data_IF_935830959222
#
_entry.id   IF_935830959222
#
_cell.length_a   1.000
_cell.length_b   1.000
_cell.length_c   1.000
_cell.angle_alpha   90.00
_cell.angle_beta   90.00
_cell.angle_gamma   90.00
#
_symmetry.space_group_name_H-M   'P 1'
#
loop_
_entity.id
_entity.type
_entity.pdbx_description
1 polymer ?
#
# COMPACT_ATOMS: atom_id res chain seq x y z
N UNK A 1 -27.58 34.83 0.84
CA UNK A 1 -28.15 33.56 0.77
C UNK A 1 -29.39 32.75 1.67
N UNK A 2 -30.32 33.90 1.85
CA UNK A 2 -31.04 33.37 3.31
C UNK A 2 -32.68 32.46 3.12
N UNK A 3 -33.01 33.13 1.75
CA UNK A 3 -34.95 33.09 1.37
C UNK A 3 -34.91 31.23 0.52
N UNK A 4 -34.43 31.82 -0.69
CA UNK A 4 -34.13 30.49 -1.80
C UNK A 4 -33.38 29.01 -1.07
N UNK A 5 -32.80 29.38 -0.35
CA UNK A 5 -32.27 28.05 0.37
C UNK A 5 -32.62 27.10 1.41
N UNK A 6 -33.49 27.94 2.01
CA UNK A 6 -34.88 27.65 3.07
C UNK A 6 -36.22 27.48 2.75
N UNK A 7 -36.78 27.82 1.34
CA UNK A 7 -37.81 27.48 0.58
C UNK A 7 -37.33 26.22 -0.38
N UNK A 8 -36.18 25.85 -0.66
CA UNK A 8 -36.16 24.48 -1.33
C UNK A 8 -35.48 23.48 -0.31
N UNK A 9 -35.22 23.67 0.97
CA UNK A 9 -34.74 22.66 1.95
C UNK A 9 -36.53 22.33 2.82
N UNK A 10 -37.56 23.43 2.81
CA UNK A 10 -39.48 23.25 2.81
C UNK A 10 -39.54 22.42 1.88
N UNK A 11 -39.08 22.32 0.43
CA UNK A 11 -39.79 22.15 -0.57
C UNK A 11 -39.59 20.31 -0.59
N UNK A 12 -37.86 20.29 -0.21
CA UNK A 12 -37.34 18.85 -0.35
C UNK A 12 -38.05 17.97 1.40
N UNK A 13 -38.74 18.54 2.75
CA UNK A 13 -39.10 17.81 3.90
C UNK A 13 -40.59 17.42 2.98
N UNK A 14 -41.23 18.10 2.08
CA UNK A 14 -42.39 18.16 2.02
C UNK A 14 -42.61 16.63 0.81
N UNK A 15 -41.41 16.70 0.26
CA UNK A 15 -41.30 15.30 -0.44
C UNK A 15 -41.13 14.32 0.32
N UNK A 16 -40.14 14.44 1.25
CA UNK A 16 -40.20 13.33 2.53
C UNK A 16 -41.16 12.98 2.93
N UNK A 17 -41.84 13.98 3.26
CA UNK A 17 -43.18 13.66 3.92
C UNK A 17 -44.10 13.12 3.28
N UNK A 18 -44.23 13.32 1.97
CA UNK A 18 -45.36 13.14 0.99
C UNK A 18 -44.74 11.24 0.73
N UNK A 19 -43.50 10.89 0.75
CA UNK A 19 -43.30 9.59 0.70
C UNK A 19 -43.51 8.70 2.01
N UNK A 20 -42.87 9.41 2.72
CA UNK A 20 -43.25 8.67 4.51
C UNK A 20 -44.86 8.28 4.17
N UNK A 21 -45.52 9.38 3.87
CA UNK A 21 -47.18 9.14 3.90
C UNK A 21 -47.30 8.22 2.62
N UNK A 22 -46.96 8.11 1.57
CA UNK A 22 -46.93 6.92 0.82
C UNK A 22 -46.79 6.00 1.16
N UNK A 23 -45.63 6.01 1.94
CA UNK A 23 -45.26 4.26 2.61
C UNK A 23 -46.00 3.93 3.76
N UNK A 24 -46.58 4.65 4.45
CA UNK A 24 -47.58 4.52 5.55
C UNK A 24 -48.86 4.33 5.09
N UNK A 25 -49.50 4.89 4.22
CA UNK A 25 -50.73 4.36 3.74
C UNK A 25 -50.91 3.20 2.48
N UNK A 26 -49.77 2.56 2.04
CA UNK A 26 -49.34 1.24 1.33
C UNK A 26 -48.84 0.16 2.17
N UNK A 27 -48.75 0.43 3.41
CA UNK A 27 -48.59 -0.43 4.60
C UNK A 27 -50.04 -0.73 5.51
N UNK A 28 -50.78 0.69 5.41
CA UNK A 28 -52.07 0.72 6.42
C UNK A 28 -52.96 -0.07 5.66
N UNK A 29 -52.98 0.42 3.94
CA UNK A 29 -53.88 -0.29 3.42
C UNK A 29 -53.78 -1.61 3.07
N UNK A 30 -52.84 -2.64 3.77
CA UNK A 30 -53.10 -4.06 3.99
C UNK A 30 -53.61 -4.86 2.63
N UNK A 31 -52.63 -4.65 1.94
CA UNK A 31 -52.75 -5.39 0.50
C UNK A 31 -52.40 -6.35 0.59
N UNK A 32 -52.75 -7.14 1.54
CA UNK A 32 -52.00 -8.85 1.94
C UNK A 32 -52.41 -9.50 1.11
N UNK A 33 -52.42 -9.28 -0.71
CA UNK A 33 -52.50 -10.59 -1.67
C UNK A 33 -51.20 -11.44 -1.83
N UNK A 34 -49.67 -10.75 -1.03
CA UNK A 34 -49.02 -12.25 -0.79
C UNK A 34 -49.40 -13.00 0.51
N UNK A 35 -50.11 -12.70 1.56
CA UNK A 35 -50.52 -13.72 2.70
C UNK A 35 -51.90 -14.18 1.71
N UNK A 36 -52.57 -13.49 1.15
CA UNK A 36 -53.81 -14.24 0.49
C UNK A 36 -53.61 -15.29 -0.42
N UNK A 37 -52.32 -14.82 -1.32
CA UNK A 37 -51.71 -16.01 -2.05
C UNK A 37 -51.30 -17.27 -0.78
N UNK A 38 -50.54 -16.79 0.36
CA UNK A 38 -50.35 -18.22 0.71
C UNK A 38 -51.19 -18.46 1.96
N UNK A 39 -52.46 -18.20 2.17
CA UNK A 39 -53.74 -18.99 2.83
C UNK A 39 -54.56 -19.47 2.19
N UNK A 40 -54.43 -18.62 0.48
CA UNK A 40 -54.92 -19.45 -0.17
C UNK A 40 -54.10 -20.91 -0.73
N UNK A 41 -52.98 -20.80 -0.61
CA UNK A 41 -52.18 -22.28 -0.66
C UNK A 41 -52.07 -23.09 0.32
N UNK A 42 -52.56 -22.78 1.39
CA UNK A 42 -52.38 -23.68 2.73
C UNK A 42 -54.48 -24.07 2.89
N UNK A 43 -55.28 -23.45 2.14
CA UNK A 43 -56.47 -23.87 2.38
C UNK A 43 -56.73 -25.00 1.77
N UNK A 44 -57.23 -25.99 2.63
CA UNK A 44 -57.24 -27.04 2.09
C UNK A 44 -59.22 -27.71 2.53
N UNK A 45 -59.39 -27.76 1.43
CA UNK A 45 -61.09 -28.26 1.81
C UNK A 45 -61.54 -28.90 2.82
N UNK A 46 -62.53 -28.74 3.70
CA UNK A 46 -62.38 -29.41 5.27
C UNK A 46 -62.71 -31.14 4.57
N UNK A 47 -63.70 -31.19 3.13
CA UNK A 47 -64.40 -32.50 2.78
C UNK A 47 -63.49 -33.81 2.13
N UNK A 48 -62.34 -32.99 1.97
CA UNK A 48 -60.82 -33.61 1.05
C UNK A 48 -60.64 -35.14 2.03
N UNK A 49 -61.90 -36.15 2.13
CA UNK A 49 -61.85 -37.74 2.64
C UNK A 49 -61.17 -38.43 1.13
N UNK A 50 -60.09 -38.49 1.00
CA UNK A 50 -59.63 -39.54 0.28
C UNK A 50 -58.78 -38.60 -0.63
N UNK A 51 -57.04 -38.24 -0.77
CA UNK A 51 -56.11 -38.70 -1.10
C UNK A 51 -54.75 -38.34 -0.39
N UNK A 52 -54.73 -39.31 0.54
CA UNK A 52 -53.44 -39.54 1.25
C UNK A 52 -52.15 -39.82 0.32
N UNK A 53 -51.55 -38.48 -0.06
CA UNK A 53 -50.51 -38.95 -1.34
C UNK A 53 -50.48 -38.36 -2.45
N UNK A 54 -49.98 -36.91 -2.65
CA UNK A 54 -49.13 -36.04 -3.16
C UNK A 54 -49.33 -34.57 -2.41
N UNK A 55 -48.21 -34.53 -2.43
CA UNK A 55 -47.34 -32.64 -2.12
C UNK A 55 -48.57 -31.78 -2.79
N UNK A 56 -49.06 -31.01 -1.82
CA UNK A 56 -49.91 -29.72 -2.03
C UNK A 56 -49.47 -28.60 -2.58
N UNK A 57 -48.36 -28.67 -3.64
CA UNK A 57 -47.76 -27.51 -4.69
C UNK A 57 -48.93 -27.44 -5.39
N UNK A 58 -49.44 -25.70 -5.17
CA UNK A 58 -50.84 -25.34 -5.97
C UNK A 58 -51.00 -26.00 -7.39
N UNK A 59 -52.03 -26.93 -7.37
CA UNK A 59 -52.15 -27.64 -8.47
C UNK A 59 -52.28 -26.70 -9.82
N UNK A 60 -51.81 -26.30 -10.42
CA UNK A 60 -51.80 -25.39 -11.66
C UNK A 60 -53.02 -25.86 -12.42
N UNK A 61 -54.06 -24.59 -12.49
CA UNK A 61 -55.40 -24.82 -12.72
C UNK A 61 -55.75 -25.75 -14.11
N UNK A 62 -54.93 -25.31 -14.91
CA UNK A 62 -54.90 -26.80 -15.74
C UNK A 62 -54.86 -28.33 -15.78
N UNK A 63 -53.82 -28.37 -14.77
CA UNK A 63 -53.96 -29.87 -14.05
C UNK A 63 -55.59 -29.90 -13.08
N UNK A 64 -56.55 -28.84 -12.44
CA UNK A 64 -56.97 -28.84 -11.65
C UNK A 64 -58.36 -29.42 -12.50
N UNK A 65 -58.45 -28.82 -13.95
CA UNK A 65 -59.23 -28.55 -15.17
C UNK A 65 -59.37 -29.73 -15.64
N UNK A 66 -58.10 -30.33 -16.16
CA UNK A 66 -57.80 -31.60 -16.61
C UNK A 66 -58.82 -32.69 -15.47
N UNK A 67 -58.57 -32.85 -14.39
CA UNK A 67 -59.55 -33.61 -13.58
C UNK A 67 -60.76 -33.68 -13.23
N UNK A 68 -60.78 -32.44 -13.28
CA UNK A 68 -62.44 -32.00 -12.92
C UNK A 68 -63.13 -33.02 -14.34
N UNK A 69 -62.74 -32.19 -15.82
CA UNK A 69 -62.94 -32.79 -17.01
C UNK A 69 -63.08 -34.70 -17.00
N UNK A 70 -62.10 -34.96 -16.27
CA UNK A 70 -62.06 -36.70 -15.91
C UNK A 70 -62.87 -37.29 -15.04
N UNK A 71 -63.20 -36.29 -14.03
CA UNK A 71 -64.53 -37.01 -13.06
C UNK A 71 -65.50 -36.38 -13.21
N UNK A 72 -65.87 -35.71 -14.56
CA UNK A 72 -67.12 -34.97 -15.31
C UNK A 72 -67.53 -36.60 -16.00
N UNK A 73 -66.31 -36.54 -16.83
CA UNK A 73 -66.52 -37.94 -18.11
C UNK A 73 -66.90 -39.21 -17.18
N UNK A 74 -65.87 -39.72 -15.97
CA UNK A 74 -66.92 -40.84 -14.67
C UNK A 74 -67.84 -40.51 -14.22
N UNK A 75 -68.59 -39.41 -13.51
CA UNK A 75 -69.73 -39.44 -13.07
C UNK A 75 -70.92 -39.89 -14.51
N UNK A 76 -69.96 -39.21 -15.95
CA UNK A 76 -71.38 -39.22 -16.97
C UNK A 76 -71.49 -40.90 -16.96
N UNK A 77 -70.34 -41.79 -17.08
CA UNK A 77 -69.93 -43.22 -17.25
C UNK A 77 -70.95 -43.70 -15.97
N UNK A 78 -70.79 -43.37 -14.97
CA UNK A 78 -71.30 -43.98 -14.02
C UNK A 78 -73.11 -43.99 -13.42
N UNK A 79 -73.42 -42.33 -14.17
CA UNK A 79 -74.60 -41.88 -14.21
C UNK A 79 -75.55 -43.09 -15.60
N UNK A 80 -74.86 -43.49 -16.52
CA UNK A 80 -75.45 -44.27 -17.32
C UNK A 80 -75.59 -45.80 -16.87
N UNK A 81 -74.62 -45.79 -16.38
CA UNK A 81 -73.98 -47.63 -15.33
C UNK A 81 -75.05 -47.76 -14.52
N UNK A 82 -75.77 -46.75 -13.71
CA UNK A 82 -76.77 -46.97 -12.53
C UNK A 82 -78.26 -46.63 -13.32
N UNK A 83 -78.17 -45.73 -14.35
CA UNK A 83 -79.45 -45.78 -15.03
C UNK A 83 -79.71 -47.06 -15.48
N UNK A 84 -78.94 -47.79 -16.16
CA UNK A 84 -78.67 -49.29 -16.80
C UNK A 84 -79.30 -49.86 -15.71
N UNK A 85 -78.39 -50.58 -14.74
CA UNK A 85 -78.68 -51.42 -13.36
C UNK A 85 -79.37 -50.86 -12.95
N UNK A 86 -80.51 -49.91 -12.68
CA UNK A 86 -81.48 -49.65 -11.58
C UNK A 86 -83.11 -50.03 -12.86
N UNK A 87 -82.64 -49.93 -14.13
CA UNK A 87 -83.36 -50.19 -15.24
C UNK A 87 -83.29 -51.61 -15.38
N UNK A 88 -82.28 -52.68 -15.12
CA UNK A 88 -82.35 -54.18 -14.80
C UNK A 88 -82.61 -54.27 -13.53
N UNK A 89 -82.80 -53.95 -12.66
CA UNK A 89 -83.12 -53.76 -11.06
C UNK A 89 -84.90 -53.74 -10.80
N UNK A 90 -84.82 -52.86 -12.00
CA UNK A 90 -86.76 -52.52 -12.31
C UNK A 90 -87.44 -53.79 -12.99
N UNK A 91 -86.72 -53.87 -13.70
CA UNK A 91 -87.17 -54.79 -15.07
C UNK A 91 -86.81 -56.35 -14.13
N UNK A 92 -86.04 -56.96 -13.16
CA UNK A 92 -86.34 -57.75 -12.94
C UNK A 92 -87.40 -58.07 -11.34
N UNK A 93 -86.90 -56.81 -10.58
CA UNK A 93 -88.38 -57.38 -9.88
C UNK A 93 -89.36 -57.33 -10.46
N UNK A 94 -89.71 -56.66 -11.36
CA UNK A 94 -90.94 -56.36 -12.46
C UNK A 94 -91.61 -57.77 -12.89
N UNK A 95 -90.66 -58.98 -12.78
CA UNK A 95 -90.31 -59.88 -13.71
C UNK A 95 -90.70 -61.05 -12.54
N UNK A 96 -89.82 -60.74 -11.62
CA UNK A 96 -89.59 -61.93 -10.30
C UNK A 96 -90.28 -62.34 -8.92
N UNK A 97 -90.43 -60.22 -8.64
CA UNK A 97 -91.07 -60.08 -7.43
C UNK A 97 -93.08 -60.46 -7.89
N UNK A 98 -93.40 -61.10 -6.95
CA UNK A 98 -94.69 -61.76 -6.55
C UNK A 98 -95.63 -60.39 -7.40
N UNK A 99 -97.04 -60.30 -8.11
CA UNK A 99 -97.59 -59.41 -8.71
C UNK A 99 -98.09 -58.06 -8.13
N UNK A 100 -97.87 -58.69 -6.94
CA UNK A 100 -98.95 -57.84 -5.49
C UNK A 100 -97.78 -56.55 -4.84
N UNK A 101 -96.52 -57.13 -4.49
CA UNK A 101 -95.33 -55.99 -4.18
C UNK A 101 -94.54 -55.52 -5.26
N UNK A 102 -94.63 -55.38 -6.17
CA UNK A 102 -93.97 -54.46 -7.42
C UNK A 102 -94.31 -53.12 -6.92
N UNK A 103 -94.12 -52.14 -6.55
CA UNK A 103 -94.13 -50.63 -6.77
C UNK A 103 -94.53 -49.91 -7.59
N UNK A 104 -95.96 -49.87 -7.67
CA UNK A 104 -96.27 -48.96 -9.06
C UNK A 104 -96.01 -47.55 -8.92
N UNK A 105 -95.44 -47.50 -9.56
CA UNK A 105 -94.71 -45.75 -9.96
C UNK A 105 -96.01 -45.30 -10.36
N UNK A 106 -96.83 -44.86 -9.99
CA UNK A 106 -98.16 -43.97 -10.18
C UNK A 106 -97.91 -42.97 -11.14
N UNK A 107 -98.89 -42.42 -11.59
CA UNK A 107 -98.55 -41.05 -12.57
C UNK A 107 -98.33 -40.17 -11.83
N UNK A 108 -98.82 -39.89 -10.44
CA UNK A 108 -98.85 -39.29 -9.57
C UNK A 108 -97.38 -38.60 -8.90
N UNK A 109 -96.63 -40.01 -8.40
CA UNK A 109 -95.19 -39.89 -8.15
C UNK A 109 -94.30 -39.31 -9.41
N UNK A 110 -94.81 -39.80 -10.39
CA UNK A 110 -93.73 -39.43 -11.91
C UNK A 110 -93.93 -37.61 -11.67
N UNK A 111 -95.47 -36.66 -11.57
CA UNK A 111 -94.99 -35.40 -11.59
C UNK A 111 -95.02 -34.52 -10.20
N UNK A 112 -94.84 -35.47 -8.86
CA UNK A 112 -94.14 -34.74 -8.33
C UNK A 112 -92.60 -35.15 -8.16
N UNK A 113 -92.19 -35.86 -8.55
CA UNK A 113 -90.42 -36.06 -9.27
C UNK A 113 -90.06 -35.01 -9.61
N UNK A 114 -90.96 -34.56 -10.97
CA UNK A 114 -90.80 -34.05 -12.30
C UNK A 114 -90.57 -32.55 -11.35
N UNK A 115 -92.04 -32.36 -10.75
CA UNK A 115 -91.63 -30.92 -9.86
C UNK A 115 -90.18 -30.73 -9.28
N UNK A 116 -90.43 -31.54 -8.60
CA UNK A 116 -88.79 -31.51 -7.90
C UNK A 116 -87.70 -31.03 -8.40
N UNK A 117 -87.77 -32.22 -9.39
CA UNK A 117 -86.77 -31.68 -10.45
C UNK A 117 -86.46 -30.74 -11.02
N UNK A 118 -87.53 -30.04 -11.73
CA UNK A 118 -87.55 -28.50 -12.35
C UNK A 118 -86.72 -27.40 -11.42
N UNK A 119 -87.47 -27.74 -9.73
CA UNK A 119 -87.12 -26.95 -8.70
C UNK A 119 -85.79 -26.76 -8.88
N UNK A 120 -85.18 -28.02 -8.65
CA UNK A 120 -83.61 -28.05 -8.37
C UNK A 120 -83.11 -27.79 -9.62
N UNK A 121 -83.64 -27.95 -11.21
CA UNK A 121 -82.90 -27.54 -12.01
C UNK A 121 -82.95 -26.04 -12.03
N UNK A 122 -84.01 -25.26 -11.89
CA UNK A 122 -84.20 -23.50 -11.45
C UNK A 122 -83.06 -22.90 -10.81
N UNK A 123 -82.95 -24.14 -9.36
CA UNK A 123 -81.94 -23.58 -8.41
C UNK A 123 -80.24 -23.70 -9.09
N UNK A 124 -80.30 -24.51 -9.67
CA UNK A 124 -78.93 -25.26 -10.09
C UNK A 124 -78.56 -24.23 -11.35
N UNK A 125 -79.51 -23.43 -12.01
CA UNK A 125 -79.09 -22.94 -13.76
C UNK A 125 -78.71 -21.08 -12.97
N UNK A 126 -79.27 -21.05 -11.65
CA UNK A 126 -79.07 -19.67 -11.03
C UNK A 126 -77.91 -19.78 -10.47
N UNK A 127 -77.71 -20.92 -9.39
CA UNK A 127 -76.12 -21.33 -9.14
C UNK A 127 -75.20 -21.05 -10.36
N UNK A 128 -75.10 -21.94 -11.34
CA UNK A 128 -74.61 -21.40 -12.43
C UNK A 128 -74.24 -20.07 -13.01
N UNK A 129 -75.25 -19.58 -13.37
CA UNK A 129 -75.04 -18.34 -13.75
C UNK A 129 -74.50 -17.42 -12.85
N UNK A 130 -74.81 -17.49 -11.41
CA UNK A 130 -73.86 -16.57 -10.71
C UNK A 130 -72.63 -17.14 -10.64
N UNK A 131 -72.27 -18.34 -10.33
CA UNK A 131 -70.66 -18.85 -10.77
C UNK A 131 -70.39 -18.38 -11.96
N UNK A 132 -70.73 -18.53 -13.29
CA UNK A 132 -70.38 -17.69 -13.90
C UNK A 132 -70.05 -16.59 -14.53
N UNK A 133 -70.60 -15.32 -13.72
CA UNK A 133 -70.41 -14.37 -13.55
C UNK A 133 -69.25 -14.22 -12.89
N UNK A 134 -69.25 -14.50 -10.94
CA UNK A 134 -67.85 -14.24 -10.58
C UNK A 134 -66.85 -14.77 -11.03
N UNK A 135 -66.84 -16.07 -11.98
CA UNK A 135 -65.63 -16.86 -12.49
C UNK A 135 -64.99 -15.58 -13.76
N UNK A 136 -66.13 -14.80 -14.82
CA UNK A 136 -65.96 -13.62 -15.72
C UNK A 136 -65.03 -12.60 -14.53
N UNK A 137 -66.06 -11.99 -13.89
CA UNK A 137 -65.14 -10.87 -12.94
C UNK A 137 -64.33 -11.06 -12.26
N UNK A 138 -64.23 -12.20 -12.13
CA UNK A 138 -62.25 -12.52 -11.49
C UNK A 138 -61.00 -12.77 -12.59
N UNK A 139 -62.07 -13.30 -13.73
CA UNK A 139 -60.77 -13.41 -15.26
C UNK A 139 -60.34 -11.62 -15.36
N UNK A 140 -61.60 -10.96 -14.98
CA UNK A 140 -60.99 -9.65 -15.89
C UNK A 140 -60.83 -8.90 -14.64
N UNK A 141 -61.20 -8.65 -13.46
CA UNK A 141 -60.34 -7.83 -12.35
C UNK A 141 -59.11 -8.50 -12.02
N UNK A 142 -58.76 -9.85 -11.73
CA UNK A 142 -57.57 -10.02 -11.03
C UNK A 142 -55.90 -9.42 -11.84
N UNK A 143 -56.01 -10.02 -12.99
CA UNK A 143 -55.06 -8.83 -14.10
C UNK A 143 -55.10 -7.50 -13.49
N UNK A 144 -55.94 -6.51 -13.52
CA UNK A 144 -56.30 -5.66 -12.98
C UNK A 144 -55.17 -5.05 -11.90
N UNK A 145 -55.92 -5.61 -10.75
CA UNK A 145 -55.60 -5.97 -9.44
C UNK A 145 -53.95 -5.90 -8.90
N UNK A 146 -53.67 -7.25 -9.71
CA UNK A 146 -52.54 -7.16 -9.84
C UNK A 146 -51.44 -5.89 -10.52
N UNK A 147 -51.46 -5.59 -11.70
CA UNK A 147 -50.85 -4.21 -12.46
C UNK A 147 -51.09 -3.50 -11.70
N UNK A 148 -52.29 -2.98 -10.83
CA UNK A 148 -52.21 -1.62 -10.39
C UNK A 148 -51.37 -2.05 -8.71
N UNK A 149 -51.79 -3.06 -8.27
CA UNK A 149 -50.57 -3.59 -6.92
C UNK A 149 -49.12 -3.36 -7.56
N UNK A 150 -48.37 -4.46 -8.28
CA UNK A 150 -47.12 -4.01 -8.74
C UNK A 150 -46.66 -2.70 -8.96
N UNK A 151 -47.07 -2.02 -9.67
CA UNK A 151 -47.31 -0.59 -10.16
C UNK A 151 -46.93 0.20 -8.87
N UNK A 152 -47.91 0.80 -7.59
CA UNK A 152 -48.05 1.01 -6.67
C UNK A 152 -46.39 0.41 -5.87
N UNK A 153 -46.60 -0.78 -5.68
CA UNK A 153 -45.17 -1.84 -5.05
C UNK A 153 -44.05 -0.79 -5.67
N UNK A 154 -44.10 -0.76 -7.04
CA UNK A 154 -42.81 0.03 -7.37
C UNK A 154 -42.57 1.20 -7.17
N UNK A 155 -43.67 1.59 -7.18
CA UNK A 155 -43.23 3.42 -6.80
C UNK A 155 -43.04 3.71 -5.59
N UNK A 156 -43.53 2.94 -4.30
CA UNK A 156 -43.33 2.94 -3.47
C UNK A 156 -42.04 2.42 -2.91
N UNK A 157 -41.44 1.43 -3.49
CA UNK A 157 -39.76 0.94 -3.53
C UNK A 157 -39.02 2.07 -3.97
N UNK A 158 -39.84 2.95 -4.95
CA UNK A 158 -38.28 3.85 -5.67
C UNK A 158 -38.93 5.26 -4.86
N UNK A 159 -39.66 5.54 -4.56
CA UNK A 159 -40.05 6.17 -3.43
C UNK A 159 -39.55 6.12 -2.22
N UNK A 160 -39.40 5.30 -1.55
CA UNK A 160 -37.91 4.97 -0.04
C UNK A 160 -37.28 5.08 -0.67
N UNK A 161 -36.02 4.82 -1.87
CA UNK A 161 -34.66 4.42 -2.12
C UNK A 161 -34.36 5.87 -2.45
N UNK A 162 -35.42 6.89 -2.98
CA UNK A 162 -34.92 8.46 -3.38
C UNK A 162 -35.36 9.23 -2.05
N UNK A 163 -35.97 8.91 -0.94
CA UNK A 163 -35.96 9.32 0.31
C UNK A 163 -34.96 8.92 0.84
N UNK A 164 -33.98 7.86 1.40
CA UNK A 164 -32.84 7.18 1.76
C UNK A 164 -31.59 8.56 0.91
N UNK A 165 -32.12 8.25 -0.23
CA UNK A 165 -30.89 9.09 -0.78
C UNK A 165 -30.64 10.50 -0.41
N UNK A 166 -31.76 10.97 -0.26
CA UNK A 166 -31.73 12.72 -0.31
C UNK A 166 -31.27 12.90 1.52
N UNK A 167 -31.86 11.75 2.11
CA UNK A 167 -31.34 12.14 3.74
C UNK A 167 -29.64 11.58 3.14
N UNK A 168 -29.20 10.67 2.90
CA UNK A 168 -27.53 10.48 3.06
C UNK A 168 -26.87 12.04 2.23
N UNK A 169 -27.42 12.19 1.35
CA UNK A 169 -26.49 13.34 0.84
C UNK A 169 -26.91 14.70 1.50
N UNK A 170 -28.25 14.86 2.56
CA UNK A 170 -27.91 15.88 3.05
C UNK A 170 -27.01 15.27 4.32
N UNK A 171 -26.97 14.05 4.96
CA UNK A 171 -25.96 13.97 6.20
C UNK A 171 -24.36 14.18 5.59
N UNK A 172 -24.31 13.95 4.11
CA UNK A 172 -22.97 14.46 3.78
C UNK A 172 -22.49 15.34 3.60
N UNK A 173 -23.44 16.60 3.03
CA UNK A 173 -23.61 18.02 2.87
C UNK A 173 -23.33 18.51 4.37
N UNK A 174 -24.12 18.05 5.25
CA UNK A 174 -23.94 18.56 7.02
C UNK A 174 -22.37 18.50 7.02
N UNK A 175 -21.92 17.09 7.43
CA UNK A 175 -20.57 16.81 7.33
C UNK A 175 -19.89 17.65 6.57
N UNK A 176 -19.68 18.08 5.27
CA UNK A 176 -19.17 18.65 4.80
C UNK A 176 -19.19 20.08 5.05
N UNK A 177 -20.30 20.77 5.89
CA UNK A 177 -20.27 22.14 6.33
C UNK A 177 -19.31 21.97 7.78
N UNK A 178 -19.69 20.80 8.05
CA UNK A 178 -18.91 21.07 9.80
C UNK A 178 -17.03 20.85 9.63
N UNK A 179 -16.94 20.13 8.67
CA UNK A 179 -15.44 19.55 8.43
C UNK A 179 -14.62 20.97 8.04
N UNK A 180 -15.49 21.56 7.02
CA UNK A 180 -14.81 23.31 6.63
C UNK A 180 -15.85 24.75 6.81
N UNK A 181 -16.02 24.71 8.30
CA UNK A 181 -16.07 26.02 8.83
C UNK A 181 -16.13 27.16 8.26
N UNK A 182 -16.89 27.97 8.12
CA UNK A 182 -16.83 29.38 7.08
C UNK A 182 -15.88 29.99 7.91
N UNK A 183 -14.81 31.03 6.90
CA UNK A 183 -15.37 31.66 5.96
C UNK A 183 -15.31 30.80 4.62
N UNK A 184 -16.34 30.42 3.81
CA UNK A 184 -16.66 30.26 2.27
C UNK A 184 -15.49 30.98 1.63
N UNK A 185 -14.63 30.57 0.79
CA UNK A 185 -14.22 31.08 -0.17
C UNK A 185 -15.58 31.79 -1.49
N UNK A 186 -15.71 33.23 -1.45
CA UNK A 186 -17.11 33.35 -2.29
C UNK A 186 -16.59 33.19 -3.67
N UNK A 187 -17.08 33.17 -4.57
CA UNK A 187 -16.66 32.63 -6.10
C UNK A 187 -15.40 33.90 -6.93
N UNK A 188 -15.73 35.31 -6.31
CA UNK A 188 -14.60 35.91 -6.46
C UNK A 188 -13.56 35.61 -5.51
N UNK A 189 -13.40 35.29 -4.37
CA UNK A 189 -11.94 35.01 -2.97
C UNK A 189 -11.62 33.60 -3.83
N UNK A 190 -12.30 32.66 -4.89
CA UNK A 190 -11.65 31.41 -5.07
C UNK A 190 -11.47 31.40 -6.97
N UNK A 191 -11.37 32.58 -7.13
CA UNK A 191 -11.24 33.32 -8.74
C UNK A 191 -9.67 33.58 -7.96
N UNK A 192 -9.96 34.78 -7.45
CA UNK A 192 -8.57 35.36 -6.60
C UNK A 192 -7.43 33.96 -6.48
N UNK A 193 -7.87 33.28 -5.43
CA UNK A 193 -6.78 31.90 -5.08
C UNK A 193 -6.75 31.15 -6.21
N UNK A 194 -7.60 30.86 -7.63
CA UNK A 194 -7.02 30.32 -8.93
C UNK A 194 -5.78 31.18 -9.58
N UNK A 195 -6.07 32.95 -9.77
CA UNK A 195 -4.81 33.69 -10.20
C UNK A 195 -3.90 33.77 -9.49
N UNK A 196 -3.95 33.41 -7.59
CA UNK A 196 -2.37 33.34 -7.02
C UNK A 196 -1.54 32.32 -7.32
N UNK A 197 -2.40 31.00 -7.32
CA UNK A 197 -2.16 29.60 -7.91
C UNK A 197 -1.52 29.58 -9.23
N UNK A 198 -2.08 30.26 -9.79
CA UNK A 198 -1.44 30.20 -11.44
C UNK A 198 -0.29 30.87 -11.27
N UNK A 199 -0.03 32.00 -10.98
CA UNK A 199 0.89 32.85 -10.64
C UNK A 199 2.24 32.08 -10.07
N UNK A 200 1.61 31.54 -8.89
CA UNK A 200 3.06 30.36 -8.12
C UNK A 200 3.34 29.68 -9.18
N UNK A 201 2.40 28.59 -9.88
CA UNK A 201 2.92 27.68 -10.79
C UNK A 201 3.51 28.11 -11.74
N UNK A 202 3.43 29.50 -12.20
CA UNK A 202 4.12 29.98 -13.34
C UNK A 202 5.72 30.28 -12.79
N UNK A 203 5.65 30.90 -12.04
CA UNK A 203 6.97 31.20 -10.69
C UNK A 203 7.68 29.80 -10.63
N UNK A 204 7.30 28.75 -10.08
CA UNK A 204 8.00 27.78 -10.29
C UNK A 204 8.15 27.03 -10.90
N UNK A 205 7.36 26.49 -12.57
CA UNK A 205 7.90 26.27 -13.51
C UNK A 205 9.04 27.21 -14.26
N UNK A 206 9.37 28.71 -13.98
CA UNK A 206 10.19 29.30 -14.75
C UNK A 206 11.55 28.56 -13.60
N UNK A 207 11.20 28.70 -12.60
CA UNK A 207 12.40 28.16 -11.78
C UNK A 207 13.03 26.98 -11.84
N UNK A 208 12.44 25.81 -12.31
CA UNK A 208 12.08 24.38 -12.58
C UNK A 208 12.86 24.82 -14.14
N UNK A 209 12.83 25.62 -15.18
CA UNK A 209 12.88 25.44 -16.28
C UNK A 209 15.17 26.10 -16.20
N UNK A 210 14.90 26.91 -15.05
CA UNK A 210 16.14 27.80 -15.16
C UNK A 210 17.43 26.79 -14.52
N UNK A 211 16.97 25.98 -13.21
CA UNK A 211 17.50 24.78 -12.68
C UNK A 211 17.83 24.06 -13.80
N UNK A 212 17.33 22.95 -15.15
CA UNK A 212 17.27 22.67 -15.81
C UNK A 212 18.64 23.09 -16.67
N UNK A 213 18.15 24.27 -17.09
CA UNK A 213 19.55 24.88 -18.00
C UNK A 213 20.93 25.28 -17.19
N UNK A 214 20.39 25.57 -15.99
CA UNK A 214 21.92 25.41 -15.03
C UNK A 214 22.47 23.71 -14.85
N UNK A 215 21.48 22.90 -14.92
CA UNK A 215 21.61 21.27 -15.18
C UNK A 215 22.58 21.17 -16.00
N UNK A 216 22.03 21.34 -17.50
CA UNK A 216 22.53 21.06 -18.95
C UNK A 216 23.88 21.48 -18.87
N UNK A 217 23.72 22.96 -18.24
CA UNK A 217 25.39 23.56 -18.28
C UNK A 217 26.19 22.99 -17.85
N UNK A 218 26.04 22.74 -16.40
CA UNK A 218 27.09 21.64 -15.44
C UNK A 218 27.19 20.15 -16.39
N UNK A 219 26.32 19.76 -17.22
CA UNK A 219 26.24 18.18 -18.17
C UNK A 219 27.09 18.63 -18.77
N UNK A 220 27.38 19.39 -19.47
CA UNK A 220 28.03 19.72 -20.59
C UNK A 220 29.82 19.89 -20.15
N UNK A 221 29.50 20.88 -19.18
CA UNK A 221 30.76 21.40 -18.27
C UNK A 221 31.91 19.68 -17.74
N UNK A 222 31.16 18.89 -17.16
CA UNK A 222 31.32 17.68 -16.84
C UNK A 222 31.89 16.67 -18.03
N UNK A 223 30.96 16.54 -19.20
CA UNK A 223 31.20 16.05 -20.57
C UNK A 223 32.58 16.06 -20.97
N UNK A 224 32.94 17.75 -21.21
CA UNK A 224 33.88 17.79 -21.79
C UNK A 224 35.41 17.50 -20.62
N UNK A 225 34.86 17.93 -19.79
CA UNK A 225 36.14 17.33 -18.50
C UNK A 225 36.69 16.01 -18.17
N UNK A 226 35.73 15.03 -18.11
CA UNK A 226 35.38 13.98 -18.75
C UNK A 226 36.44 13.64 -19.53
N UNK A 227 36.24 13.99 -20.69
CA UNK A 227 36.97 13.93 -21.91
C UNK A 227 38.65 14.64 -21.93
N UNK A 228 38.56 15.44 -21.37
CA UNK A 228 40.04 16.09 -20.87
C UNK A 228 40.66 14.87 -19.85
N UNK A 229 40.38 14.48 -19.18
CA UNK A 229 40.75 13.70 -18.00
C UNK A 229 40.94 11.98 -18.81
N UNK A 230 40.14 12.10 -19.69
CA UNK A 230 40.32 10.71 -20.87
C UNK A 230 41.84 11.19 -21.44
N UNK A 231 41.66 11.97 -22.15
CA UNK A 231 42.67 12.29 -22.60
C UNK A 231 43.98 12.74 -22.67
N UNK A 232 44.09 13.16 -20.86
CA UNK A 232 45.05 13.12 -19.66
C UNK A 232 45.69 11.81 -19.30
N UNK A 233 44.66 11.07 -19.45
CA UNK A 233 44.93 9.37 -19.16
C UNK A 233 45.91 8.81 -19.89
N UNK A 234 45.25 8.82 -21.75
CA UNK A 234 46.03 8.26 -22.78
C UNK A 234 47.49 8.97 -22.51
N UNK A 235 47.24 10.15 -22.34
CA UNK A 235 48.99 10.40 -22.36
C UNK A 235 49.79 10.33 -21.41
N UNK A 236 49.06 10.27 -20.10
CA UNK A 236 49.45 10.01 -18.80
C UNK A 236 50.47 8.11 -19.18
N UNK A 237 49.71 7.47 -19.93
CA UNK A 237 50.31 5.83 -20.16
C UNK A 237 50.89 6.10 -21.17
N UNK A 238 51.03 6.98 -21.67
CA UNK A 238 52.30 7.18 -22.63
C UNK A 238 53.39 7.62 -22.21
N UNK A 239 53.18 8.32 -21.47
CA UNK A 239 54.49 8.78 -20.32
C UNK A 239 55.09 8.17 -19.68
N UNK A 240 54.23 7.42 -18.78
CA UNK A 240 54.76 5.94 -18.20
C UNK A 240 55.14 5.11 -18.26
N UNK A 241 54.73 4.81 -19.70
CA UNK A 241 55.68 3.78 -20.44
C UNK A 241 56.99 3.93 -20.64
N UNK A 242 57.09 5.54 -21.32
CA UNK A 242 58.30 6.00 -21.90
C UNK A 242 59.64 6.11 -20.66
N UNK A 243 58.73 6.56 -19.33
CA UNK A 243 59.71 6.63 -18.02
C UNK A 243 59.77 4.94 -17.69
N UNK A 244 59.12 4.40 -17.45
CA UNK A 244 59.40 2.78 -17.33
C UNK A 244 60.37 2.08 -18.26
N UNK A 245 60.45 2.75 -19.82
CA UNK A 245 61.80 2.04 -21.04
C UNK A 245 62.80 2.79 -20.30
N UNK A 246 63.09 4.09 -19.94
CA UNK A 246 64.13 4.69 -18.88
C UNK A 246 64.33 4.10 -17.57
N UNK A 247 63.52 3.61 -16.68
CA UNK A 247 64.28 3.26 -15.26
C UNK A 247 64.22 1.86 -15.51
N UNK A 248 64.21 0.85 -16.53
CA UNK A 248 64.80 -0.34 -16.71
C UNK A 248 66.01 -0.40 -17.27
N UNK A 249 66.25 0.55 -17.96
CA UNK A 249 68.27 0.68 -18.29
C UNK A 249 68.91 1.25 -16.45
N UNK A 250 68.76 1.71 -16.01
CA UNK A 250 69.51 2.57 -15.15
C UNK A 250 69.36 1.78 -13.45
N UNK A 251 68.33 1.15 -13.46
CA UNK A 251 68.34 0.77 -11.87
C UNK A 251 68.68 -1.02 -11.76
N UNK A 252 70.18 -1.11 -10.96
CA UNK A 252 70.49 -1.64 -10.33
C UNK A 252 69.84 -1.92 -9.28
N UNK A 253 69.17 -2.71 -8.90
CA UNK A 253 68.17 -2.94 -7.91
C UNK A 253 68.92 -3.42 -6.39
N UNK A 254 69.90 -3.95 -6.66
CA UNK A 254 70.79 -3.92 -5.24
C UNK A 254 71.09 -3.01 -4.49
N UNK A 255 71.77 -1.56 -5.11
CA UNK A 255 72.12 -0.29 -4.56
C UNK A 255 71.09 0.06 -3.64
N UNK A 256 69.31 0.24 -3.31
CA UNK A 256 68.57 0.18 -2.78
C UNK A 256 68.96 -0.10 -1.57
N UNK A 257 68.52 -1.71 -1.32
CA UNK A 257 69.05 -2.04 -0.13
C UNK A 257 69.53 -1.65 0.75
N UNK A 258 70.85 -1.64 0.11
CA UNK A 258 72.42 -1.23 0.59
C UNK A 258 72.39 0.21 1.72
N UNK A 259 71.84 0.94 -0.06
CA UNK A 259 71.97 2.46 0.89
C UNK A 259 71.00 2.26 2.52
N UNK A 260 69.57 1.52 2.68
CA UNK A 260 68.89 1.77 3.45
C UNK A 260 69.51 0.87 4.68
N UNK A 261 70.31 -0.48 4.71
CA UNK A 261 71.06 -1.06 5.71
C UNK A 261 71.99 -0.04 6.22
N UNK A 262 73.07 0.72 5.23
CA UNK A 262 73.87 2.08 5.39
C UNK A 262 73.17 2.75 6.76
N UNK A 263 72.54 3.32 5.69
CA UNK A 263 71.58 4.78 7.37
C UNK A 263 71.16 4.09 8.22
N UNK A 264 70.81 2.96 8.75
CA UNK A 264 70.05 2.00 9.43
C UNK A 264 71.34 1.99 10.46
N UNK A 265 72.33 1.31 9.99
CA UNK A 265 73.21 1.51 10.87
C UNK A 265 74.26 2.50 11.16
N UNK A 266 74.35 3.42 10.62
CA UNK A 266 74.91 4.79 10.79
C UNK A 266 73.63 5.82 11.83
N UNK A 267 72.24 5.19 11.89
CA UNK A 267 71.87 6.21 12.92
C UNK A 267 71.53 4.91 14.61
N UNK A 268 71.89 4.01 13.88
CA UNK A 268 72.75 2.81 15.59
C UNK A 268 73.49 3.45 16.49
N UNK A 269 74.49 3.91 15.14
CA UNK A 269 76.02 4.00 16.05
C UNK A 269 75.69 5.17 16.11
N UNK A 270 75.08 6.30 16.08
CA UNK A 270 74.93 8.10 16.35
C UNK A 270 74.23 7.36 17.93
N UNK A 271 73.28 6.88 17.73
CA UNK A 271 72.64 6.51 19.16
C UNK A 271 73.49 6.08 20.31
N UNK A 272 74.30 5.11 20.24
CA UNK A 272 74.94 4.15 20.92
C UNK A 272 76.00 5.05 21.61
N UNK A 273 76.90 6.32 20.83
CA UNK A 273 77.85 7.35 20.97
C UNK A 273 77.57 8.52 22.10
N UNK A 274 75.44 8.59 21.57
CA UNK A 274 74.78 9.84 22.17
C UNK A 274 75.37 11.10 21.32
N UNK A 275 75.41 10.28 19.83
CA UNK A 275 75.65 11.60 18.92
C UNK A 275 74.45 12.39 18.45
N UNK A 276 74.14 13.35 18.48
CA UNK A 276 72.73 14.36 18.69
C UNK A 276 73.14 14.44 16.96
N UNK A 277 73.76 15.58 16.63
CA UNK A 277 74.29 15.67 15.34
C UNK A 277 75.43 15.83 14.99
N UNK A 278 75.50 15.25 13.85
CA UNK A 278 77.17 15.67 12.68
C UNK A 278 76.58 16.65 11.48
N UNK A 279 77.19 17.93 11.23
CA UNK A 279 77.00 18.53 10.01
C UNK A 279 78.46 19.02 9.86
N UNK A 280 79.01 18.93 8.49
CA UNK A 280 79.90 19.38 8.29
C UNK A 280 79.91 20.96 7.45
N UNK A 281 80.10 21.78 8.41
CA UNK A 281 79.85 23.16 8.47
C UNK A 281 80.16 23.51 7.19
N UNK A 282 81.69 23.39 6.72
CA UNK A 282 82.89 23.77 5.37
C UNK A 282 83.08 22.51 5.06
N UNK A 283 83.79 22.31 3.63
CA UNK A 283 84.86 20.92 3.38
C UNK A 283 85.66 21.52 4.33
N UNK A 284 86.22 22.04 5.30
CA UNK A 284 87.08 21.75 6.08
C UNK A 284 86.77 21.92 7.81
N UNK A 285 85.46 21.62 8.32
CA UNK A 285 85.16 21.82 9.33
C UNK A 285 83.88 20.68 9.41
N UNK A 286 84.45 19.81 10.73
CA UNK A 286 83.15 19.20 10.89
C UNK A 286 82.62 19.19 12.42
N UNK A 287 81.55 19.48 12.55
CA UNK A 287 80.90 19.91 13.46
C UNK A 287 80.14 18.44 14.54
N UNK A 288 80.38 18.20 15.54
CA UNK A 288 80.12 17.37 16.26
C UNK A 288 79.18 17.41 17.76
N UNK A 289 78.39 17.31 17.60
CA UNK A 289 77.59 17.59 19.27
C UNK A 289 77.02 16.21 19.45
N UNK A 290 77.60 16.17 20.91
CA UNK A 290 77.63 14.91 21.81
C UNK A 290 76.33 15.56 22.95
N UNK A 291 75.31 14.49 23.15
CA UNK A 291 74.64 14.36 24.57
C UNK A 291 75.55 13.37 25.75
N UNK A 292 75.70 14.39 26.62
CA UNK A 292 76.65 13.39 27.63
C UNK A 292 75.36 13.52 29.05
N UNK A 293 75.10 12.30 29.74
CA UNK A 293 74.76 11.94 31.17
C UNK A 293 73.13 11.99 31.10
N UNK A 294 72.37 11.34 31.62
CA UNK A 294 71.41 11.22 32.39
C UNK A 294 70.40 12.56 33.11
N UNK A 295 71.28 13.64 33.21
CA UNK A 295 71.21 14.44 34.12
C UNK A 295 69.83 15.60 33.22
N UNK A 296 68.90 15.60 34.25
CA UNK A 296 67.50 16.78 33.69
C UNK A 296 68.10 18.35 34.05
N UNK A 297 68.80 19.26 33.41
CA UNK A 297 69.02 19.14 31.79
C UNK A 297 69.67 18.61 31.06
N UNK A 298 69.69 18.08 30.26
CA UNK A 298 70.69 17.29 29.28
C UNK A 298 72.03 18.18 29.06
N UNK A 299 73.06 17.60 29.66
CA UNK A 299 74.18 18.53 29.00
C UNK A 299 75.28 18.21 27.83
N UNK A 300 75.01 19.28 26.62
CA UNK A 300 75.46 19.17 25.64
C UNK A 300 76.62 19.65 25.04
N UNK A 301 77.62 19.15 24.45
CA UNK A 301 78.85 18.55 24.26
C UNK A 301 79.00 19.49 22.61
N UNK A 302 79.80 20.51 22.37
CA UNK A 302 79.73 20.20 20.87
C UNK A 302 81.70 20.36 20.63
N UNK A 303 81.59 19.69 19.74
CA UNK A 303 83.31 19.46 19.24
C UNK A 303 83.53 20.02 18.04
N UNK A 304 83.91 20.84 17.62
CA UNK A 304 84.49 21.56 16.20
C UNK A 304 85.29 21.18 15.93
N UNK A 305 85.84 19.89 14.57
CA UNK A 305 87.14 19.71 13.78
C UNK A 305 87.44 20.99 13.00
N UNK A 306 88.34 21.14 13.23
CA UNK A 306 88.89 22.16 11.94
C UNK A 306 90.09 21.43 11.35
N UNK A 307 90.31 20.84 10.31
CA UNK A 307 91.30 19.95 9.07
C UNK A 307 91.81 21.45 8.47
N UNK A 308 93.31 21.48 8.10
CA UNK A 308 93.59 22.04 7.33
C UNK A 308 93.49 21.05 5.90
N UNK A 309 93.27 22.49 4.89
CA UNK A 309 92.92 22.40 3.84
C UNK A 309 94.09 21.07 2.64
N UNK A 310 93.52 20.32 1.73
CA UNK A 310 94.51 19.23 0.95
C UNK A 310 95.41 18.07 2.39
N UNK A 311 95.93 18.55 3.35
CA UNK A 311 96.43 17.44 4.02
C UNK A 311 95.86 16.63 5.20
N UNK A 312 94.39 16.75 5.48
CA UNK A 312 93.51 16.19 6.22
C UNK A 312 94.45 15.63 7.49
N UNK A 313 95.28 16.90 7.62
CA UNK A 313 95.71 17.18 9.22
C UNK A 313 94.63 17.73 9.93
N UNK A 314 94.32 17.60 11.63
CA UNK A 314 93.97 18.33 12.13
C UNK A 314 94.97 19.65 13.01
N UNK A 315 94.22 20.79 11.81
CA UNK A 315 94.72 22.19 12.24
C UNK A 315 94.35 22.78 13.43
N UNK A 316 93.12 22.17 13.93
CA UNK A 316 92.56 23.02 15.03
C UNK A 316 90.94 22.03 15.60
N UNK A 317 91.32 22.29 17.05
CA UNK A 317 90.00 21.92 17.62
C UNK A 317 88.95 23.03 18.32
N UNK A 318 87.90 23.36 18.22
CA UNK A 318 86.97 23.93 19.90
C UNK A 318 86.11 23.18 20.13
N UNK A 319 86.53 23.16 21.96
CA UNK A 319 85.53 22.43 22.39
C UNK A 319 84.40 23.10 23.11
N UNK A 320 82.96 23.43 22.75
CA UNK A 320 82.21 24.37 23.62
C UNK A 320 81.10 23.55 24.68
N UNK A 321 80.89 23.87 25.78
CA UNK A 321 80.14 23.01 26.81
C UNK A 321 81.16 22.16 27.80
N UNK A 322 82.57 22.14 27.42
CA UNK A 322 83.43 21.53 28.48
C UNK A 322 83.93 22.58 29.73
N UNK A 323 83.76 23.61 29.57
CA UNK A 323 84.46 24.93 30.41
C UNK A 323 83.15 24.57 31.59
N UNK A 324 81.77 24.62 31.09
CA UNK A 324 80.83 24.24 32.18
C UNK A 324 80.85 23.13 32.96
N UNK A 325 81.67 21.93 32.79
CA UNK A 325 82.10 20.56 33.71
C UNK A 325 83.50 21.19 34.08
N UNK A 326 84.49 22.23 34.18
CA UNK A 326 85.52 22.51 34.85
C UNK A 326 86.63 21.14 34.31
N UNK A 327 86.47 20.54 32.90
CA UNK A 327 87.80 20.36 32.56
C UNK A 327 88.32 20.73 31.59
N UNK A 328 89.34 20.65 31.50
CA UNK A 328 90.86 21.90 31.15
C UNK A 328 90.98 20.98 30.02
N UNK A 329 90.73 21.32 28.27
CA UNK A 329 90.66 20.47 27.38
C UNK A 329 92.37 20.99 26.59
N UNK A 330 92.53 22.19 26.70
CA UNK A 330 93.55 22.73 26.19
C UNK A 330 94.60 22.23 25.76
N UNK A 331 95.17 21.38 26.67
CA UNK A 331 96.44 20.24 27.08
C UNK A 331 96.42 19.30 26.32
N UNK A 332 95.53 18.91 25.83
CA UNK A 332 95.21 17.53 25.52
C UNK A 332 94.60 17.40 24.26
N UNK A 333 94.14 19.33 23.85
CA UNK A 333 94.32 19.18 22.25
C UNK A 333 95.10 19.31 21.77
N UNK A 334 95.88 20.25 22.39
CA UNK A 334 97.71 20.26 21.61
C UNK A 334 98.82 19.01 21.46
N UNK A 335 98.56 18.29 22.99
CA UNK A 335 98.97 16.65 22.36
C UNK A 335 98.22 15.50 21.58
N UNK A 336 96.99 15.87 20.81
CA UNK A 336 96.60 15.40 20.23
C UNK A 336 96.78 15.75 18.57
N UNK A 337 97.06 17.28 18.34
CA UNK A 337 96.54 17.45 17.32
C UNK A 337 98.69 17.67 16.77
N UNK A 338 99.75 17.39 17.74
CA UNK A 338 100.45 16.92 17.41
C UNK A 338 100.55 15.55 16.87
N UNK A 339 99.77 14.83 17.63
CA UNK A 339 100.26 12.62 16.91
C UNK A 339 98.99 12.80 16.03
N UNK A 340 98.18 13.76 15.58
CA UNK A 340 96.86 13.53 14.52
C UNK A 340 95.84 12.54 14.75
N UNK A 341 95.63 12.49 16.02
CA UNK A 341 94.57 11.53 16.40
C UNK A 341 93.28 11.71 16.54
N UNK A 342 92.67 11.80 15.45
CA UNK A 342 91.03 12.54 16.28
C UNK A 342 90.11 11.55 16.68
N UNK A 343 90.06 10.34 16.72
CA UNK A 343 89.30 9.81 17.15
C UNK A 343 89.75 9.56 18.64
N UNK A 344 90.97 9.02 18.78
CA UNK A 344 92.03 9.21 20.43
C UNK A 344 91.04 10.54 20.80
N UNK A 345 91.33 11.35 20.08
CA UNK A 345 91.13 13.35 21.16
C UNK A 345 89.36 13.19 21.24
N UNK A 346 88.52 12.64 20.43
CA UNK A 346 87.21 12.64 20.50
C UNK A 346 86.89 11.65 21.42
N UNK A 347 87.69 10.39 21.66
CA UNK A 347 86.86 9.32 22.55
C UNK A 347 87.44 9.81 24.38
N UNK A 348 88.92 10.36 24.31
CA UNK A 348 89.82 10.87 25.55
C UNK A 348 88.83 12.31 25.92
N UNK A 349 88.36 13.08 25.15
CA UNK A 349 87.02 14.35 25.46
C UNK A 349 85.91 14.00 25.87
N UNK A 350 85.24 13.30 25.49
CA UNK A 350 84.54 12.07 25.57
C UNK A 350 84.16 11.31 27.20
N UNK A 351 85.44 10.61 27.42
CA UNK A 351 85.53 10.18 28.57
C UNK A 351 85.24 10.89 29.73
N UNK A 352 86.49 11.99 29.47
CA UNK A 352 86.74 13.16 30.31
C UNK A 352 85.47 13.95 30.96
N UNK A 353 84.67 14.23 29.89
CA UNK A 353 83.33 15.19 30.01
C UNK A 353 82.22 13.83 30.66
N UNK A 354 82.33 12.80 30.27
CA UNK A 354 81.37 11.58 30.62
C UNK A 354 81.87 11.53 32.53
N UNK A 355 83.08 11.25 32.59
CA UNK A 355 83.36 11.15 34.07
C UNK A 355 83.30 12.43 35.09
N UNK A 356 83.27 13.50 34.91
CA UNK A 356 83.24 14.60 35.58
C UNK A 356 81.59 14.80 35.34
N UNK A 357 81.27 14.30 34.48
CA UNK A 357 79.68 14.32 34.77
C UNK A 357 79.16 14.04 35.61
N UNK A 358 79.78 12.50 35.93
CA UNK A 358 79.30 11.52 37.09
C UNK A 358 79.51 11.88 38.04
N UNK A 359 80.72 13.07 38.20
CA UNK A 359 81.06 13.23 39.72
C UNK A 359 80.68 14.56 40.16
N UNK A 360 79.59 15.21 39.16
CA UNK A 360 78.09 15.93 40.08
C UNK A 360 77.23 15.36 40.24
#
# INVERSE_FOLDING_TARGET
>A
MSRQSLERNTEQDKYLDAANKLRAQYEAADLQLSRHTKEFASYKYEDDIATEGDDVSPKDPAIVAADVAAQITFLRKLKFQYLEQNAKDKYVKSIVSDIDDAPIVTAEDNKELAAVNEEKKAKLKVAKEGLAEVQHNIRTLAPMVEQDYTKVKQVTERATMLAQKILDARLALMRLRQTNPHPRLTIPMADQKLIDQVEEMQTLSDEVELSKKKTKAVKERVKTGALEIEKLRIQQAESERAVQALQLEEDDNRLVPLYDWYTASLSLHQSLLGLEESHSVSENELQLVYTIGDSTPPIRVSISLIFVPDTRELGGVETTGFDTLGVETTELIEAHIQSNDVPGLVALLLSRARAAANSV
#
